data_IF_040525882104
#
_entry.id   IF_040525882104
#
_cell.length_a   1.000
_cell.length_b   1.000
_cell.length_c   1.000
_cell.angle_alpha   90.00
_cell.angle_beta   90.00
_cell.angle_gamma   90.00
#
_symmetry.space_group_name_H-M   'P 1'
#
loop_
_entity.id
_entity.type
_entity.pdbx_description
1 polymer ?
#
# COMPACT_ATOMS: atom_id res chain seq x y z
N UNK A 1 -3.72 -6.73 11.16
CA UNK A 1 -5.62 -6.93 11.14
C UNK A 1 -5.63 -8.84 10.76
N UNK A 2 -6.43 -9.28 10.77
CA UNK A 2 -7.11 -10.94 10.68
C UNK A 2 -7.84 -10.31 9.69
N UNK A 3 -7.36 -11.54 9.23
CA UNK A 3 -7.88 -11.81 7.59
C UNK A 3 -9.24 -11.29 7.26
N UNK A 4 -9.85 -11.84 8.25
CA UNK A 4 -11.67 -11.82 7.99
C UNK A 4 -12.11 -10.17 8.24
N UNK A 5 -11.26 -9.74 9.06
CA UNK A 5 -11.36 -8.28 9.28
C UNK A 5 -10.42 -7.05 7.78
N UNK A 6 -9.56 -7.71 7.50
CA UNK A 6 -9.65 -6.93 5.90
C UNK A 6 -10.31 -7.33 5.29
N UNK A 7 -10.98 -8.59 4.94
CA UNK A 7 -12.04 -9.00 3.97
C UNK A 7 -13.28 -8.13 3.70
N UNK A 8 -13.49 -7.59 5.65
CA UNK A 8 -14.67 -6.93 5.06
C UNK A 8 -14.60 -5.24 4.99
N UNK A 9 -13.30 -5.09 5.73
CA UNK A 9 -12.95 -3.10 5.48
C UNK A 9 -12.49 -3.28 3.79
N UNK A 10 -11.60 -4.22 3.34
CA UNK A 10 -11.48 -3.99 1.56
C UNK A 10 -12.53 -4.65 0.91
N UNK A 11 -13.49 -5.24 1.09
CA UNK A 11 -14.72 -5.51 0.37
C UNK A 11 -14.43 -6.55 -0.28
N UNK A 12 -13.41 -7.34 -0.18
CA UNK A 12 -12.59 -8.38 -0.68
C UNK A 12 -13.08 -10.22 -0.53
N UNK A 13 -13.43 -10.86 -1.46
CA UNK A 13 -13.52 -12.38 -1.10
C UNK A 13 -12.14 -13.22 -1.20
N UNK A 14 -12.49 -14.01 -0.88
CA UNK A 14 -10.88 -15.14 -0.60
C UNK A 14 -10.42 -15.47 -2.00
N UNK A 15 -11.27 -15.60 -3.14
CA UNK A 15 -10.58 -15.93 -4.65
C UNK A 15 -9.52 -14.90 -4.89
N UNK A 16 -10.19 -13.64 -5.19
CA UNK A 16 -9.87 -12.65 -5.61
C UNK A 16 -8.82 -11.95 -4.81
N UNK A 17 -8.59 -12.39 -3.32
CA UNK A 17 -7.70 -11.98 -2.34
C UNK A 17 -6.47 -13.37 -3.12
N UNK A 18 -6.77 -14.00 -3.52
CA UNK A 18 -5.61 -15.28 -3.31
C UNK A 18 -5.14 -14.80 -5.02
N UNK A 19 -5.98 -14.23 -5.79
CA UNK A 19 -5.66 -14.13 -6.73
C UNK A 19 -4.26 -12.81 -6.57
N UNK A 20 -4.57 -11.85 -6.21
CA UNK A 20 -3.98 -10.16 -5.90
C UNK A 20 -2.75 -10.86 -5.40
N UNK A 21 -3.09 -11.83 -4.36
CA UNK A 21 -1.57 -11.80 -3.42
C UNK A 21 -0.61 -13.02 -4.43
N UNK A 22 -1.37 -14.03 -5.13
CA UNK A 22 -0.34 -14.29 -6.08
C UNK A 22 0.15 -13.65 -7.37
N UNK A 23 -0.27 -12.96 -7.88
CA UNK A 23 -0.25 -11.74 -8.87
C UNK A 23 0.99 -10.72 -8.12
N UNK A 24 1.34 -10.38 -7.23
CA UNK A 24 2.23 -9.70 -6.27
C UNK A 24 1.56 -7.70 -6.06
N UNK A 25 0.09 -8.19 -6.70
CA UNK A 25 -0.30 -6.76 -6.02
C UNK A 25 -0.41 -6.21 -4.66
N UNK A 26 -0.37 -7.59 -3.97
CA UNK A 26 -0.73 -7.35 -2.83
C UNK A 26 0.00 -7.90 -1.55
N UNK A 27 0.77 -7.54 -0.86
CA UNK A 27 1.50 -8.35 0.29
C UNK A 27 1.02 -8.12 1.28
N UNK A 28 1.34 -8.87 2.66
CA UNK A 28 0.80 -8.81 3.51
C UNK A 28 1.88 -7.88 4.51
N UNK A 29 1.46 -6.94 4.88
CA UNK A 29 2.27 -5.77 5.83
C UNK A 29 2.12 -6.17 7.33
N UNK A 30 1.48 -7.44 7.75
CA UNK A 30 0.83 -7.25 9.81
C UNK A 30 1.82 -7.72 10.06
N UNK A 31 1.77 -7.79 11.65
CA UNK A 31 2.91 -7.68 12.84
C UNK A 31 3.11 -8.91 12.79
N UNK A 32 1.88 -10.37 12.35
CA UNK A 32 2.29 -11.48 13.15
C UNK A 32 1.45 -12.38 11.74
N UNK A 33 1.47 -13.91 12.00
CA UNK A 33 1.09 -14.37 11.32
C UNK A 33 -0.93 -15.04 11.72
N UNK A 34 -0.75 -14.40 13.09
CA UNK A 34 -2.36 -14.78 12.71
C UNK A 34 -2.76 -13.13 12.53
N UNK A 35 -2.17 -11.72 12.47
CA UNK A 35 -2.46 -10.53 12.08
C UNK A 35 -1.56 -10.32 11.00
N UNK A 36 -2.23 -10.83 9.27
CA UNK A 36 -1.52 -10.63 8.60
C UNK A 36 -1.26 -9.31 7.36
N UNK A 37 -2.86 -8.50 7.98
CA UNK A 37 -2.99 -7.58 7.35
C UNK A 37 -2.71 -5.99 7.79
N UNK A 38 -2.65 -4.77 7.35
CA UNK A 38 -2.34 -3.83 7.82
C UNK A 38 -2.97 -2.63 6.94
N UNK A 39 -3.33 -1.69 8.03
CA UNK A 39 -4.17 -0.11 7.04
C UNK A 39 -3.61 0.00 5.46
N UNK A 40 -2.07 -0.01 5.68
CA UNK A 40 -1.54 -0.16 4.40
C UNK A 40 -2.07 -0.99 2.86
N UNK A 41 -2.56 -2.23 3.49
CA UNK A 41 -3.29 -3.59 2.84
C UNK A 41 -4.12 -3.27 2.83
N UNK A 42 -5.36 -2.28 3.55
CA UNK A 42 -6.86 -1.93 3.04
C UNK A 42 -6.58 -0.71 2.01
N UNK A 43 -5.65 0.39 2.25
CA UNK A 43 -5.72 1.38 0.91
C UNK A 43 -5.18 0.95 -0.44
N UNK A 44 -4.09 0.04 -0.68
CA UNK A 44 -3.87 -0.63 -1.56
C UNK A 44 -4.56 -1.73 -2.24
N UNK A 45 -5.52 -2.61 -1.58
CA UNK A 45 -6.97 -3.00 -1.64
C UNK A 45 -7.68 -1.91 -2.67
N UNK A 46 -8.33 -1.13 -1.73
CA UNK A 46 -9.38 -0.30 -2.54
C UNK A 46 -8.78 0.44 -3.22
N UNK A 47 -7.81 0.81 -3.46
CA UNK A 47 -6.91 1.05 -4.87
C UNK A 47 -6.57 0.53 -6.35
N UNK A 48 -6.83 -0.81 -5.62
CA UNK A 48 -7.04 -1.82 -6.99
C UNK A 48 -8.32 -2.07 -7.53
N UNK A 49 -9.23 -2.09 -6.57
CA UNK A 49 -10.65 -2.10 -7.04
C UNK A 49 -10.83 -0.75 -7.79
N UNK A 50 -10.87 0.74 -7.39
CA UNK A 50 -11.18 1.76 -7.78
C UNK A 50 -10.23 1.56 -8.89
N UNK A 51 -9.30 1.50 -9.63
CA UNK A 51 -8.65 1.26 -10.82
C UNK A 51 -9.42 0.28 -11.69
N UNK A 52 -9.89 -0.83 -11.33
CA UNK A 52 -10.90 -2.23 -11.75
C UNK A 52 -11.35 -1.50 -12.65
N UNK A 53 -12.82 -0.48 -11.85
CA UNK A 53 -14.09 0.41 -11.61
C UNK A 53 -13.58 1.02 -12.54
N UNK A 54 -12.70 1.74 -12.95
CA UNK A 54 -12.63 2.76 -13.74
C UNK A 54 -11.96 2.19 -15.18
N UNK A 55 -11.72 1.16 -15.26
CA UNK A 55 -11.28 0.42 -16.42
C UNK A 55 -10.56 -0.17 -16.68
N UNK A 56 -9.23 0.10 -15.87
CA UNK A 56 -7.67 -0.44 -15.71
C UNK A 56 -7.88 -2.06 -16.24
N UNK A 57 -6.88 -2.30 -16.97
CA UNK A 57 -6.59 -3.84 -17.46
C UNK A 57 -5.71 -4.53 -16.51
N UNK A 58 -5.54 -6.08 -16.17
CA UNK A 58 -4.84 -6.40 -15.52
C UNK A 58 -3.25 -6.35 -15.77
N UNK A 59 -3.21 -5.55 -16.91
CA UNK A 59 -1.66 -5.34 -17.83
C UNK A 59 -0.80 -4.00 -16.58
N UNK A 60 -1.97 -3.32 -16.41
CA UNK A 60 -1.54 -1.99 -16.78
C UNK A 60 -1.74 -1.82 -14.36
N UNK A 61 -2.27 -2.81 -14.08
CA UNK A 61 -2.40 -2.42 -12.47
C UNK A 61 -1.27 -2.31 -11.83
N UNK A 62 -0.08 -3.75 -11.89
CA UNK A 62 1.13 -3.54 -11.46
C UNK A 62 2.00 -2.45 -11.66
N UNK A 63 2.26 -2.00 -12.97
CA UNK A 63 2.41 -0.46 -13.42
C UNK A 63 2.08 0.74 -12.66
N UNK A 64 0.67 0.50 -12.34
CA UNK A 64 0.15 1.75 -11.78
C UNK A 64 0.90 2.00 -9.99
N UNK A 65 0.56 0.41 -9.58
CA UNK A 65 1.04 -0.14 -8.04
C UNK A 65 2.35 0.45 -8.01
N UNK A 66 3.13 0.00 -9.01
CA UNK A 66 5.02 0.24 -8.84
C UNK A 66 4.76 1.90 -8.60
N UNK A 67 4.11 2.85 -9.69
CA UNK A 67 4.37 4.19 -9.73
C UNK A 67 4.22 4.71 -8.32
N UNK A 68 2.78 4.15 -7.69
CA UNK A 68 2.47 4.90 -6.49
C UNK A 68 3.55 4.40 -5.12
N UNK A 69 4.38 3.18 -5.26
CA UNK A 69 5.16 2.54 -4.62
C UNK A 69 6.50 3.61 -4.34
N UNK A 70 6.55 4.28 -5.59
CA UNK A 70 7.65 5.07 -5.91
C UNK A 70 7.63 6.15 -5.52
N UNK A 71 6.19 6.81 -5.55
CA UNK A 71 5.56 8.00 -5.05
C UNK A 71 5.91 7.98 -3.61
N UNK A 72 5.54 6.93 -2.93
CA UNK A 72 5.60 7.17 -1.52
C UNK A 72 6.89 7.10 -1.33
N UNK A 73 8.25 6.23 -1.41
CA UNK A 73 9.09 6.39 -0.94
C UNK A 73 9.78 7.53 -1.85
N UNK A 74 9.80 8.30 -2.53
CA UNK A 74 9.93 9.71 -2.80
C UNK A 74 9.42 11.11 -1.64
N UNK A 75 8.09 10.55 -1.14
CA UNK A 75 7.68 11.22 0.08
C UNK A 75 8.11 10.96 1.39
N UNK A 76 8.63 10.09 1.80
CA UNK A 76 9.29 9.22 2.39
C UNK A 76 10.83 10.11 2.89
N UNK A 77 11.60 10.15 1.55
CA UNK A 77 12.61 10.62 1.67
C UNK A 77 12.51 12.00 1.66
N UNK A 78 11.72 13.02 1.00
CA UNK A 78 11.77 14.20 1.39
C UNK A 78 11.12 14.84 2.56
N UNK A 79 10.52 13.55 3.47
CA UNK A 79 10.61 14.29 4.90
C UNK A 79 11.81 13.92 5.65
N UNK A 80 12.24 12.88 5.07
CA UNK A 80 13.94 12.63 6.10
C UNK A 80 14.49 13.68 5.91
N UNK A 81 14.91 14.44 4.32
CA UNK A 81 15.93 15.88 4.29
C UNK A 81 15.35 16.88 4.43
N UNK A 82 13.71 17.06 4.89
CA UNK A 82 12.81 18.30 5.92
C UNK A 82 13.14 18.09 6.85
N UNK A 83 13.42 17.20 7.82
CA UNK A 83 13.70 17.02 8.86
C UNK A 83 15.23 17.34 9.56
N UNK A 84 15.96 16.64 8.65
CA UNK A 84 17.45 16.83 8.64
C UNK A 84 17.66 18.66 8.16
N UNK A 85 17.19 19.13 7.52
CA UNK A 85 17.40 20.71 7.26
C UNK A 85 16.61 21.39 8.34
N UNK A 86 15.42 20.98 9.19
CA UNK A 86 14.99 21.69 9.96
C UNK A 86 16.16 22.09 11.29
N UNK A 87 16.26 20.43 11.67
CA UNK A 87 17.48 20.14 12.65
C UNK A 87 18.95 20.87 12.43
N UNK A 88 19.52 21.36 11.08
CA UNK A 88 20.30 21.93 11.22
C UNK A 88 20.35 23.55 11.59
N UNK A 89 19.09 23.62 10.97
CA UNK A 89 18.56 25.53 11.55
C UNK A 89 18.56 25.64 12.49
N UNK A 90 17.82 24.72 13.69
CA UNK A 90 18.25 24.88 14.71
C UNK A 90 19.02 24.67 15.24
N UNK A 91 20.42 24.23 14.99
CA UNK A 91 22.01 24.28 15.35
C UNK A 91 22.37 25.65 15.39
N UNK A 92 22.15 26.19 14.19
CA UNK A 92 22.74 27.47 13.71
C UNK A 92 22.17 28.87 14.55
N UNK A 93 21.00 28.52 15.10
CA UNK A 93 20.52 29.36 16.51
C UNK A 93 20.99 29.56 17.22
#
# INVERSE_FOLDING_TARGET
MATQEFFQRARLDDATLAQWVEAGWLIRHGDTPAQPFSDIDIARAQLIRDLRDLGANDDSIPIILDLVDQLHGLRHLLRELLGTVKAQRSRNI
#
